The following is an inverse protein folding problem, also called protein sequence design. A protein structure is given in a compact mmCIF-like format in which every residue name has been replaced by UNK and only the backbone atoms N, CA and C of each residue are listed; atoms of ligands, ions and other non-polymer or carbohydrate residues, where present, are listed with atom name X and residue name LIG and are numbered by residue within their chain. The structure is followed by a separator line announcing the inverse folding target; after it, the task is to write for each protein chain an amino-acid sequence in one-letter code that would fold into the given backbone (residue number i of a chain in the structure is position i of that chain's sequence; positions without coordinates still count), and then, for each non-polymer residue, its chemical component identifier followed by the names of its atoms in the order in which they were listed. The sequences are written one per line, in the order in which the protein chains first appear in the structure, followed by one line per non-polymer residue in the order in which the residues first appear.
data_IF_725695975313
#
_entry.id   IF_725695975313
#
_cell.length_a   1.000
_cell.length_b   1.000
_cell.length_c   1.000
_cell.angle_alpha   90.00
_cell.angle_beta   90.00
_cell.angle_gamma   90.00
#
_symmetry.space_group_name_H-M   'P 1'
#
loop_
_entity.id
_entity.type
_entity.pdbx_description
1 polymer ?
#
# COMPACT_ATOMS: atom_id res chain seq x y z
N UNK A 1 4.28 1.43 22.55
CA UNK A 1 3.72 2.74 22.50
C UNK A 1 2.95 3.12 23.65
N UNK A 2 2.29 5.09 23.86
CA UNK A 2 2.40 4.95 24.73
C UNK A 2 1.10 5.03 25.32
N UNK A 3 0.24 4.81 26.47
CA UNK A 3 -1.48 5.32 26.50
C UNK A 3 -1.92 6.00 25.15
N UNK A 4 -1.83 7.52 25.33
CA UNK A 4 -2.00 8.17 24.71
C UNK A 4 -2.36 8.21 23.19
N UNK A 5 -0.91 7.78 22.42
CA UNK A 5 -0.68 7.51 21.41
C UNK A 5 -1.60 5.98 21.01
N UNK A 6 -1.73 4.73 21.84
CA UNK A 6 -2.51 3.54 21.38
C UNK A 6 -4.31 4.26 21.68
N UNK A 7 -4.51 4.96 22.45
CA UNK A 7 -6.00 5.23 22.54
C UNK A 7 -6.60 6.14 21.53
N UNK A 8 -5.25 7.11 21.13
CA UNK A 8 -5.65 7.62 19.63
C UNK A 8 -6.21 7.17 18.59
N UNK A 9 -5.00 6.16 18.28
CA UNK A 9 -4.85 5.07 17.24
C UNK A 9 -6.14 4.16 16.98
N UNK A 10 -6.34 3.38 18.44
CA UNK A 10 -7.72 2.61 18.59
C UNK A 10 -9.16 3.73 18.16
N UNK A 11 -8.93 4.99 18.89
CA UNK A 11 -10.30 5.42 18.41
C UNK A 11 -10.71 5.65 16.70
N UNK A 12 -9.46 5.87 16.40
CA UNK A 12 -9.28 6.10 14.89
C UNK A 12 -9.63 4.47 14.14
N UNK A 13 -9.46 3.67 14.55
CA UNK A 13 -9.78 2.63 13.77
C UNK A 13 -10.98 1.88 14.27
N UNK A 14 -11.54 2.75 15.33
CA UNK A 14 -12.98 2.14 15.55
C UNK A 14 -14.21 3.40 14.85
N UNK A 15 -13.88 3.79 14.18
CA UNK A 15 -14.15 5.31 13.62
C UNK A 15 -15.82 4.77 13.01
N UNK A 16 -15.98 3.90 12.39
CA UNK A 16 -17.39 3.39 12.31
C UNK A 16 -18.28 2.36 12.96
N UNK A 17 -17.50 3.11 14.69
CA UNK A 17 -18.95 2.17 15.69
C UNK A 17 -19.48 3.94 15.76
N UNK A 18 -20.92 3.59 16.31
CA UNK A 18 -21.28 4.62 17.23
C UNK A 18 -20.50 5.60 18.12
N UNK A 19 -20.73 6.51 18.24
CA UNK A 19 -20.37 7.70 19.32
C UNK A 19 -20.00 6.77 20.67
N UNK A 20 -21.07 6.56 21.16
CA UNK A 20 -21.72 5.99 22.54
C UNK A 20 -21.08 4.58 22.50
N UNK A 21 -21.30 3.86 21.80
CA UNK A 21 -20.34 2.54 21.48
C UNK A 21 -18.41 2.37 21.70
N UNK A 22 -18.51 3.78 20.82
CA UNK A 22 -16.44 3.50 20.69
C UNK A 22 -16.22 3.99 21.86
N UNK A 23 -16.69 5.03 22.71
CA UNK A 23 -16.17 5.93 24.32
C UNK A 23 -16.20 4.40 25.18
N UNK A 24 -17.54 3.70 25.18
CA UNK A 24 -17.53 2.31 26.00
C UNK A 24 -16.49 1.37 25.94
N UNK A 25 -15.99 0.97 24.28
CA UNK A 25 -14.86 -0.03 24.63
C UNK A 25 -13.83 0.53 24.69
N UNK A 26 -13.17 2.17 24.29
CA UNK A 26 -12.45 2.80 24.80
C UNK A 26 -12.05 2.81 26.09
N UNK A 27 -13.09 3.30 26.94
CA UNK A 27 -13.07 2.87 28.61
C UNK A 27 -12.25 1.49 29.22
N UNK A 28 -12.55 0.38 28.44
CA UNK A 28 -12.08 -1.15 28.64
C UNK A 28 -10.29 -0.92 28.67
N UNK A 29 -9.90 -0.06 27.81
CA UNK A 29 -8.33 -0.13 27.23
C UNK A 29 -7.52 1.05 28.30
N UNK A 30 -8.29 2.34 28.86
CA UNK A 30 -7.77 3.03 29.13
C UNK A 30 -7.02 3.26 30.76
N UNK A 31 -7.00 1.76 31.50
CA UNK A 31 -6.44 1.27 32.60
C UNK A 31 -5.69 0.09 32.49
N UNK A 32 -4.82 0.09 31.33
CA UNK A 32 -3.90 -1.54 30.76
C UNK A 32 -2.82 -0.82 31.40
N UNK A 33 -2.31 -2.10 32.17
CA UNK A 33 -0.83 -2.39 32.90
C UNK A 33 0.20 -2.28 31.47
N UNK A 34 -0.08 -2.64 30.32
CA UNK A 34 0.75 -2.64 29.67
C UNK A 34 0.28 -2.45 28.50
N UNK A 35 0.69 -1.24 27.35
CA UNK A 35 0.26 -0.43 26.43
C UNK A 35 0.83 -1.16 24.51
N UNK A 36 1.58 -2.32 25.27
CA UNK A 36 2.17 -3.00 23.75
C UNK A 36 1.37 -4.11 23.18
N UNK A 37 -0.01 -3.33 22.73
CA UNK A 37 -0.93 -4.24 22.07
C UNK A 37 -0.93 -3.08 20.56
N UNK A 38 -1.54 -4.34 19.32
CA UNK A 38 -1.86 -3.59 18.38
C UNK A 38 -3.24 -3.02 17.93
N UNK A 39 -3.78 -1.66 17.91
CA UNK A 39 -4.69 -1.16 17.73
C UNK A 39 -6.07 -1.88 16.96
N UNK A 40 -5.29 -2.57 15.91
CA UNK A 40 -5.84 -3.08 14.57
C UNK A 40 -6.22 -4.22 15.36
N UNK A 41 -5.91 -5.14 15.68
CA UNK A 41 -6.09 -6.53 16.02
C UNK A 41 -7.24 -6.12 17.02
N UNK A 42 -7.33 -5.09 18.22
CA UNK A 42 -8.28 -5.21 19.04
C UNK A 42 -9.73 -4.37 18.83
N UNK A 43 -9.35 -3.39 17.97
CA UNK A 43 -10.64 -2.92 16.67
C UNK A 43 -11.58 -4.07 15.58
N UNK A 44 -10.55 -4.91 15.25
CA UNK A 44 -10.83 -6.18 14.62
C UNK A 44 -11.72 -7.30 15.45
N UNK A 45 -11.06 -7.44 16.43
CA UNK A 45 -11.81 -7.67 17.73
C UNK A 45 -13.29 -7.51 18.00
N UNK A 46 -12.88 -5.97 18.24
CA UNK A 46 -14.53 -5.45 18.45
C UNK A 46 -15.24 -5.69 17.54
N UNK A 47 -15.14 -5.24 16.30
CA UNK A 47 -15.79 -5.53 15.27
C UNK A 47 -16.54 -7.01 14.66
N UNK A 48 -15.86 -8.12 15.07
CA UNK A 48 -16.52 -9.59 15.06
C UNK A 48 -17.34 -9.61 16.43
N UNK A 49 -16.61 -8.87 17.37
CA UNK A 49 -17.61 -9.04 18.71
C UNK A 49 -19.00 -8.58 18.15
N UNK A 50 -19.46 -7.45 17.70
CA UNK A 50 -20.17 -6.84 17.40
C UNK A 50 -21.09 -7.58 16.09
N UNK A 51 -20.26 -8.42 15.11
CA UNK A 51 -21.27 -8.75 14.27
C UNK A 51 -20.42 -7.87 13.05
N UNK A 52 -19.70 -6.99 12.84
CA UNK A 52 -19.35 -6.22 11.64
C UNK A 52 -18.35 -6.97 10.78
N UNK A 53 -18.62 -6.91 9.93
CA UNK A 53 -17.76 -7.23 8.82
C UNK A 53 -16.64 -6.27 8.81
N UNK A 54 -16.27 -6.01 9.17
CA UNK A 54 -15.23 -4.59 9.03
C UNK A 54 -13.98 -4.96 9.27
N UNK A 55 -13.23 -5.23 8.21
CA UNK A 55 -11.82 -5.41 8.57
C UNK A 55 -10.61 -4.41 8.55
N UNK A 56 -9.73 -3.57 9.93
CA UNK A 56 -9.17 -3.13 9.59
C UNK A 56 -7.70 -3.95 9.31
N UNK A 57 -7.54 -2.99 8.86
CA UNK A 57 -5.81 -3.34 8.23
C UNK A 57 -4.63 -2.34 8.62
N UNK A 58 -3.50 -2.41 9.72
CA UNK A 58 -3.01 -1.53 9.87
C UNK A 58 -2.49 -0.71 8.43
N UNK A 59 -2.34 0.57 8.85
CA UNK A 59 -1.57 1.56 7.94
C UNK A 59 -0.11 1.21 7.53
N UNK A 60 0.24 0.34 6.65
CA UNK A 60 1.59 0.23 6.67
C UNK A 60 2.70 1.14 6.03
N UNK A 61 3.40 1.98 6.26
CA UNK A 61 3.79 3.09 5.62
C UNK A 61 5.00 2.38 4.71
N UNK A 62 5.17 3.29 3.45
CA UNK A 62 5.65 2.59 2.59
C UNK A 62 7.20 1.96 2.91
N UNK A 63 8.10 3.14 3.74
CA UNK A 63 9.24 3.00 4.55
C UNK A 63 8.94 1.26 5.51
N UNK A 64 8.35 1.26 6.45
CA UNK A 64 8.07 0.08 7.30
C UNK A 64 7.67 -1.17 5.87
N UNK A 65 6.97 -1.23 4.93
CA UNK A 65 7.52 -2.17 4.53
C UNK A 65 8.42 -2.59 3.31
N UNK A 66 9.10 -1.71 2.93
CA UNK A 66 10.98 -1.77 2.41
C UNK A 66 11.59 -2.46 3.73
N UNK A 67 11.38 -1.53 5.14
CA UNK A 67 12.10 -2.25 6.12
C UNK A 67 11.95 -3.97 5.86
N UNK A 68 11.02 -4.35 6.26
CA UNK A 68 10.67 -6.26 5.95
C UNK A 68 10.75 -6.28 4.80
N UNK A 69 10.79 -6.31 3.86
CA UNK A 69 11.65 -6.56 2.21
C UNK A 69 12.53 -7.20 2.82
N UNK A 70 13.74 -5.94 3.37
CA UNK A 70 15.18 -6.02 3.52
C UNK A 70 15.61 -6.97 4.28
N UNK A 71 14.55 -7.20 5.62
CA UNK A 71 14.48 -7.59 6.58
C UNK A 71 14.67 -9.47 6.20
N UNK A 72 13.49 -9.69 5.14
CA UNK A 72 13.20 -11.08 4.62
C UNK A 72 14.03 -10.94 3.41
N UNK A 73 15.15 -9.88 3.20
CA UNK A 73 16.28 -10.34 1.99
C UNK A 73 17.57 -11.07 2.52
N UNK A 74 17.52 -10.20 4.31
CA UNK A 74 18.64 -10.75 4.88
C UNK A 74 18.44 -12.01 5.85
N UNK A 75 16.95 -12.40 5.25
CA UNK A 75 16.28 -13.79 5.56
C UNK A 75 17.46 -14.92 5.68
N UNK A 76 17.78 -16.11 6.36
CA UNK A 76 18.91 -17.01 5.95
C UNK A 76 17.83 -18.44 5.23
N UNK A 77 16.59 -17.95 4.75
CA UNK A 77 15.73 -18.96 4.23
C UNK A 77 15.63 -18.87 3.25
N UNK A 78 16.25 -19.95 2.12
CA UNK A 78 16.09 -20.43 0.89
C UNK A 78 14.78 -19.56 0.24
N UNK A 79 13.54 -20.14 0.76
CA UNK A 79 12.65 -20.44 0.27
C UNK A 79 12.19 -18.61 0.53
N UNK A 80 12.42 -18.31 1.57
CA UNK A 80 12.02 -16.56 1.58
C UNK A 80 12.80 -15.91 0.53
N UNK A 81 14.08 -15.90 0.45
CA UNK A 81 14.94 -15.53 -0.68
C UNK A 81 14.19 -15.48 -2.07
N UNK A 82 14.24 -17.14 -2.73
CA UNK A 82 13.13 -17.44 -3.54
C UNK A 82 12.11 -16.96 -4.22
N UNK A 83 11.21 -16.52 -3.19
CA UNK A 83 9.65 -16.23 -3.07
C UNK A 83 10.17 -14.94 -4.08
N UNK A 84 10.92 -13.99 -2.77
CA UNK A 84 11.56 -12.88 -3.01
C UNK A 84 11.95 -12.41 -4.35
N UNK A 85 13.23 -13.10 -4.89
CA UNK A 85 13.60 -13.16 -6.44
C UNK A 85 12.20 -13.51 -7.14
N UNK A 86 11.18 -14.77 -7.04
CA UNK A 86 9.97 -14.62 -8.05
C UNK A 86 9.35 -12.79 -7.84
N UNK A 87 9.22 -12.33 -6.96
CA UNK A 87 8.63 -11.20 -6.82
C UNK A 87 8.99 -9.96 -7.35
N UNK A 88 10.48 -10.15 -7.50
CA UNK A 88 11.15 -8.79 -8.27
C UNK A 88 11.06 -8.94 -9.73
N UNK A 89 11.43 -10.53 -10.14
CA UNK A 89 11.13 -11.18 -11.67
C UNK A 89 9.61 -10.62 -12.12
N UNK A 90 8.89 -10.56 -11.22
CA UNK A 90 7.21 -10.44 -11.38
C UNK A 90 7.09 -8.77 -11.74
N UNK A 91 7.37 -8.03 -10.78
CA UNK A 91 7.56 -6.65 -10.57
C UNK A 91 8.26 -5.97 -11.80
N UNK A 92 9.57 -6.72 -12.34
CA UNK A 92 10.21 -6.23 -13.55
C UNK A 92 9.24 -6.93 -14.81
N UNK A 93 8.82 -7.71 -15.09
CA UNK A 93 7.85 -7.98 -15.73
C UNK A 93 6.32 -7.13 -15.98
N UNK A 94 5.97 -6.88 -14.90
CA UNK A 94 4.29 -5.71 -14.93
C UNK A 94 5.40 -4.54 -15.21
N UNK A 95 6.70 -3.97 -15.09
CA UNK A 95 7.05 -2.63 -15.64
C UNK A 95 6.51 -2.53 -17.31
N UNK A 96 7.49 -3.24 -17.78
CA UNK A 96 6.81 -3.82 -19.22
C UNK A 96 5.81 -3.54 -19.64
N UNK A 97 4.84 -4.38 -19.24
CA UNK A 97 3.28 -4.77 -19.26
C UNK A 97 2.59 -3.54 -19.36
N UNK A 98 3.09 -2.46 -18.06
CA UNK A 98 2.38 -1.35 -17.63
C UNK A 98 2.65 -0.13 -19.09
N UNK A 99 4.20 -0.50 -19.29
CA UNK A 99 4.40 0.49 -20.57
C UNK A 99 3.97 0.44 -22.11
N UNK A 100 3.45 -0.70 -22.63
CA UNK A 100 2.85 -1.02 -23.60
C UNK A 100 1.26 -0.38 -24.25
N UNK A 101 0.25 0.15 -23.22
CA UNK A 101 -0.78 0.63 -23.08
C UNK A 101 -0.11 2.07 -23.19
N UNK A 102 0.74 2.98 -22.69
CA UNK A 102 1.82 4.23 -22.87
C UNK A 102 1.66 4.47 -24.33
N UNK A 103 2.96 3.63 -24.34
CA UNK A 103 3.38 3.11 -25.75
C UNK A 103 2.22 3.73 -26.69
N UNK A 104 1.48 2.67 -26.89
CA UNK A 104 0.02 2.87 -28.10
C UNK A 104 -0.62 4.01 -28.02
N UNK A 105 -1.03 4.31 -26.77
CA UNK A 105 -1.56 5.46 -26.76
C UNK A 105 -0.65 6.87 -27.56
N UNK A 106 0.21 7.24 -26.75
CA UNK A 106 1.19 8.21 -27.14
C UNK A 106 1.33 8.12 -28.76
N UNK A 107 1.31 7.32 -29.77
CA UNK A 107 1.31 6.74 -30.97
C UNK A 107 0.48 6.30 -32.02
N UNK A 108 -0.43 6.66 -31.11
CA UNK A 108 -2.15 7.11 -31.78
C UNK A 108 -1.98 8.80 -31.97
N UNK A 109 -1.60 9.36 -30.86
CA UNK A 109 -1.61 10.58 -30.45
C UNK A 109 -0.94 11.62 -31.33
N UNK A 110 0.37 10.88 -31.33
CA UNK A 110 1.60 11.16 -32.36
C UNK A 110 1.05 11.76 -33.61
N UNK A 111 0.50 10.72 -34.12
CA UNK A 111 0.17 10.59 -35.56
C UNK A 111 -1.58 11.75 -35.89
N UNK A 112 -2.00 11.78 -34.86
CA UNK A 112 -3.11 12.80 -34.81
C UNK A 112 -2.18 14.47 -34.57
N UNK A 113 -1.21 14.38 -33.88
CA UNK A 113 -0.36 15.98 -33.74
C UNK A 113 0.44 16.38 -34.88
N UNK A 114 1.00 14.83 -35.56
CA UNK A 114 1.66 15.10 -36.96
C UNK A 114 1.12 15.52 -38.11
N UNK A 115 -0.61 14.95 -38.05
CA UNK A 115 -1.32 14.99 -39.54
C UNK A 115 -2.11 16.55 -39.31
N UNK A 116 -2.63 16.73 -37.89
CA UNK A 116 -3.94 17.77 -37.90
C UNK A 116 -3.09 19.09 -37.18
N UNK A 117 -2.40 18.91 -36.42
CA UNK A 117 -1.54 20.79 -35.74
C UNK A 117 -0.49 20.89 -36.09
N UNK A 118 0.34 19.96 -36.97
CA UNK A 118 2.05 20.36 -37.56
C UNK A 118 2.48 21.30 -36.60
N UNK A 119 2.51 20.76 -35.16
CA UNK A 119 3.21 21.81 -34.30
C UNK A 119 4.25 20.79 -33.37
N UNK A 120 5.35 20.68 -33.61
CA UNK A 120 6.52 19.82 -32.80
C UNK A 120 6.84 20.10 -31.46
N UNK A 121 5.91 21.52 -30.49
CA UNK A 121 5.97 21.72 -29.51
C UNK A 121 5.31 21.11 -28.42
N UNK A 122 4.01 21.09 -29.23
CA UNK A 122 2.88 20.74 -28.96
C UNK A 122 3.27 18.85 -29.06
N UNK A 123 3.62 18.68 -29.70
CA UNK A 123 3.75 16.57 -29.49
C UNK A 123 5.26 16.53 -27.94
N UNK A 124 6.07 17.33 -28.66
CA UNK A 124 7.08 17.16 -27.24
C UNK A 124 6.70 17.24 -25.80
N UNK A 125 5.35 18.42 -25.59
CA UNK A 125 5.13 18.65 -24.03
C UNK A 125 4.12 17.49 -24.27
N UNK A 126 3.51 16.75 -25.06
CA UNK A 126 2.44 15.62 -25.18
C UNK A 126 3.67 14.56 -24.66
N UNK A 127 3.98 14.28 -25.13
CA UNK A 127 5.35 13.33 -25.28
C UNK A 127 5.80 13.21 -23.43
N UNK A 128 6.35 14.19 -23.32
CA UNK A 128 6.83 14.53 -21.41
C UNK A 128 5.57 13.96 -20.56
N UNK A 129 4.24 14.79 -20.89
CA UNK A 129 3.37 14.34 -20.25
C UNK A 129 2.61 12.77 -20.06
N UNK A 130 3.29 11.91 -21.34
CA UNK A 130 2.91 10.68 -21.12
C UNK A 130 4.01 9.89 -20.45
N UNK A 131 5.49 10.07 -20.45
CA UNK A 131 6.23 9.95 -19.52
C UNK A 131 5.97 10.02 -18.49
N UNK A 132 5.41 11.34 -17.87
CA UNK A 132 5.29 11.40 -16.38
C UNK A 132 4.16 10.39 -16.22
N UNK A 133 3.21 10.66 -16.97
CA UNK A 133 2.26 9.91 -16.67
C UNK A 133 2.49 8.47 -15.96
N UNK A 134 2.82 7.60 -16.95
CA UNK A 134 3.80 6.17 -17.23
C UNK A 134 4.17 5.79 -16.08
N UNK A 135 5.40 7.08 -15.25
CA UNK A 135 6.15 6.93 -14.36
C UNK A 135 5.18 6.63 -12.93
N UNK A 136 4.16 8.19 -12.79
CA UNK A 136 3.23 8.23 -11.98
C UNK A 136 2.52 6.83 -11.70
N UNK A 137 1.97 6.29 -13.10
CA UNK A 137 1.32 4.92 -12.63
C UNK A 137 1.83 3.76 -12.24
N UNK A 138 3.48 3.31 -12.76
CA UNK A 138 4.25 2.44 -12.20
C UNK A 138 4.68 2.50 -10.73
N UNK A 139 4.81 3.97 -10.16
CA UNK A 139 5.13 4.25 -9.27
C UNK A 139 4.15 3.82 -7.96
N UNK A 140 2.40 4.47 -8.65
CA UNK A 140 1.81 3.93 -7.82
C UNK A 140 1.36 2.39 -7.68
N UNK A 141 1.39 1.52 -8.94
CA UNK A 141 1.51 0.10 -8.43
C UNK A 141 2.37 -0.48 -7.72
N UNK A 142 3.95 0.29 -7.78
CA UNK A 142 4.95 -0.64 -7.17
C UNK A 142 4.67 -0.54 -5.74
N UNK A 143 4.48 0.54 -5.26
CA UNK A 143 4.17 0.95 -3.91
C UNK A 143 2.89 0.11 -3.13
N UNK A 144 2.49 -0.27 -4.21
CA UNK A 144 1.21 -1.35 -3.98
C UNK A 144 1.55 -2.42 -3.61
N UNK A 145 2.04 -2.92 -4.46
CA UNK A 145 2.61 -4.07 -4.52
C UNK A 145 3.70 -4.53 -3.57
N UNK A 146 4.44 -3.32 -3.20
CA UNK A 146 5.36 -3.87 -2.37
C UNK A 146 4.82 -3.78 -0.60
N UNK A 147 4.12 -2.68 -0.56
CA UNK A 147 3.30 -3.08 0.69
C UNK A 147 2.53 -4.12 1.33
N UNK A 148 1.77 -4.77 -0.23
CA UNK A 148 1.09 -6.09 -0.05
C UNK A 148 2.48 -7.40 0.19
N UNK A 149 3.30 -7.05 -0.82
CA UNK A 149 3.86 -8.46 -0.33
C UNK A 149 4.65 -8.31 1.13
N UNK A 150 5.45 -7.38 1.45
CA UNK A 150 5.65 -6.50 3.00
C UNK A 150 4.60 -7.67 3.97
N UNK A 151 3.25 -7.15 3.73
CA UNK A 151 1.93 -7.55 4.78
C UNK A 151 1.79 -8.81 4.67
N UNK A 152 2.14 -9.76 3.61
CA UNK A 152 2.23 -11.40 3.18
C UNK A 152 3.13 -11.82 4.05
N UNK A 153 4.34 -11.04 4.54
CA UNK A 153 6.07 -11.49 5.46
C UNK A 153 5.69 -11.30 6.67
N UNK A 154 4.52 -10.29 6.75
CA UNK A 154 4.48 -10.05 8.29
C UNK A 154 3.43 -10.74 9.15
N UNK A 155 2.20 -11.98 8.26
CA UNK A 155 1.63 -12.29 8.32
C UNK A 155 2.44 -13.74 8.52
N UNK A 156 3.50 -13.59 8.05
CA UNK A 156 4.33 -15.22 7.93
C UNK A 156 5.38 -15.02 8.96
N UNK A 157 5.65 -14.19 9.79
CA UNK A 157 5.99 -13.82 11.11
C UNK A 157 7.53 -13.47 10.41
N UNK A 158 7.62 -13.19 9.78
CA UNK A 158 8.84 -12.31 9.29
C UNK A 158 9.04 -10.94 9.86
#
# INVERSE_FOLDING_TARGET
MKKEEFLKELKYQLRYLNKNIQEEELKSYENLENYNLKPEEIANSIYQKRGLNIKVTKKTSLFDSISTIIDALKSKNKKILLDLLFFFLYMFILIILIKIPFIYVRDIISTFFNILVSNDTLYVIWNLTFELLYAITAILIFIKFIKNKAKDYENAGI
#
